data_IF_641015048890
#
_entry.id   IF_641015048890
#
_cell.length_a   1.000
_cell.length_b   1.000
_cell.length_c   1.000
_cell.angle_alpha   90.00
_cell.angle_beta   90.00
_cell.angle_gamma   90.00
#
_symmetry.space_group_name_H-M   'P 1'
#
loop_
_entity.id
_entity.type
_entity.pdbx_description
1 polymer ?
#
# COMPACT_ATOMS: atom_id res chain seq x y z
N UNK A 1 23.98 -1.64 43.51
CA UNK A 1 22.53 -2.21 43.30
C UNK A 1 21.60 -1.63 43.67
N UNK A 2 20.79 -1.02 42.78
CA UNK A 2 20.49 -1.18 41.61
C UNK A 2 18.98 -0.17 41.17
N UNK A 3 19.03 0.98 40.50
CA UNK A 3 18.53 1.88 39.59
C UNK A 3 19.24 2.01 38.67
N UNK A 4 19.72 1.04 37.12
CA UNK A 4 20.11 1.23 36.07
C UNK A 4 19.04 0.31 35.23
N UNK A 5 17.96 -0.34 35.67
CA UNK A 5 16.88 -0.85 35.25
C UNK A 5 15.78 -0.92 35.16
N UNK A 6 15.46 -0.05 33.80
CA UNK A 6 14.25 -0.30 33.55
C UNK A 6 13.76 1.09 33.32
N UNK A 7 14.11 1.80 31.82
CA UNK A 7 13.42 2.78 30.80
C UNK A 7 12.18 2.22 30.93
N UNK A 8 11.62 2.98 31.90
CA UNK A 8 9.72 2.95 32.86
C UNK A 8 9.07 2.59 31.28
N UNK A 9 8.55 1.47 31.24
CA UNK A 9 7.35 0.62 30.06
C UNK A 9 6.44 2.05 29.62
N UNK A 10 6.22 2.89 30.36
CA UNK A 10 5.53 4.33 30.33
C UNK A 10 6.17 4.85 29.34
N UNK A 11 7.14 4.91 29.61
CA UNK A 11 7.99 6.34 28.39
C UNK A 11 8.33 5.06 27.10
N UNK A 12 8.67 4.19 26.70
CA UNK A 12 8.12 3.05 25.24
C UNK A 12 6.90 3.03 24.81
N UNK A 13 6.22 3.42 25.62
CA UNK A 13 5.23 3.33 25.14
C UNK A 13 4.64 5.37 24.79
N UNK A 14 4.83 5.91 25.46
CA UNK A 14 4.68 7.58 25.07
C UNK A 14 5.78 7.50 23.91
N UNK A 15 6.43 7.12 23.41
CA UNK A 15 7.14 7.16 21.95
C UNK A 15 6.62 6.67 21.20
N UNK A 16 5.93 5.07 21.28
CA UNK A 16 5.00 4.75 20.38
C UNK A 16 4.02 5.82 19.78
N UNK A 17 3.21 6.16 21.07
CA UNK A 17 2.10 6.32 20.51
C UNK A 17 2.49 8.10 20.07
N UNK A 18 3.17 8.85 19.92
CA UNK A 18 4.06 10.12 19.45
C UNK A 18 4.48 9.71 17.98
N UNK A 19 5.02 8.11 17.62
CA UNK A 19 5.70 8.27 16.52
C UNK A 19 4.13 7.37 15.35
N UNK A 20 3.44 6.68 16.35
CA UNK A 20 2.03 6.56 15.57
C UNK A 20 1.28 7.70 15.33
N UNK A 21 1.13 8.54 15.88
CA UNK A 21 0.43 9.61 15.46
C UNK A 21 0.71 10.49 14.90
N UNK A 22 2.23 10.81 14.28
CA UNK A 22 3.23 11.15 13.18
C UNK A 22 3.55 10.22 11.90
N UNK A 23 3.10 8.87 12.19
CA UNK A 23 2.59 8.12 11.07
C UNK A 23 1.44 8.47 10.36
N UNK A 24 0.09 8.41 11.31
CA UNK A 24 -1.14 8.70 11.21
C UNK A 24 -1.43 10.40 10.87
N UNK A 25 -0.66 11.04 11.22
CA UNK A 25 -0.65 12.72 10.01
C UNK A 25 -0.66 12.22 8.82
N UNK A 26 1.11 11.89 8.46
CA UNK A 26 1.66 11.59 7.59
C UNK A 26 0.96 10.56 6.25
N UNK A 27 0.05 9.72 6.91
CA UNK A 27 -0.85 9.22 5.96
C UNK A 27 -2.04 9.78 5.95
N UNK A 28 -2.45 10.82 6.60
CA UNK A 28 -3.91 11.76 6.38
C UNK A 28 -3.20 12.92 4.88
N UNK A 29 -1.52 12.86 5.31
CA UNK A 29 -1.53 14.52 4.20
C UNK A 29 -1.07 13.66 3.08
N UNK A 30 -0.89 12.44 2.36
CA UNK A 30 -0.46 11.94 1.81
C UNK A 30 -1.82 11.34 1.03
N UNK A 31 -2.96 10.92 1.70
CA UNK A 31 -4.01 10.64 1.25
C UNK A 31 -5.10 11.55 0.60
N UNK A 32 -4.86 12.82 1.23
CA UNK A 32 -5.22 14.22 1.39
C UNK A 32 -5.20 14.70 -0.47
N UNK A 33 -3.27 14.81 -0.79
CA UNK A 33 -2.58 14.67 -2.28
C UNK A 33 -3.31 13.88 -2.98
N UNK A 34 -3.22 12.37 -2.31
CA UNK A 34 -3.24 11.30 -3.60
C UNK A 34 -4.87 11.55 -4.11
N UNK A 35 -5.86 11.88 -3.01
CA UNK A 35 -7.04 11.87 -3.32
C UNK A 35 -7.12 12.42 -4.83
N UNK A 36 -6.91 13.95 -5.05
CA UNK A 36 -6.52 14.68 -5.95
C UNK A 36 -6.42 14.58 -7.19
N UNK A 37 -4.96 13.03 -6.99
CA UNK A 37 -4.89 12.75 -7.94
C UNK A 37 -6.03 11.27 -8.24
N UNK A 38 -6.99 11.10 -7.79
CA UNK A 38 -7.65 9.15 -7.40
C UNK A 38 -7.92 8.98 -8.34
N UNK A 39 -8.59 9.97 -9.44
CA UNK A 39 -8.76 9.39 -10.82
C UNK A 39 -7.78 9.31 -11.83
N UNK A 40 -6.38 9.69 -12.01
CA UNK A 40 -5.03 9.27 -12.54
C UNK A 40 -4.82 7.46 -11.78
N UNK A 41 -4.94 7.90 -10.29
CA UNK A 41 -4.36 6.68 -10.07
C UNK A 41 -5.12 5.41 -10.30
N UNK A 42 -6.15 5.81 -10.17
CA UNK A 42 -7.44 4.76 -10.78
C UNK A 42 -7.08 4.14 -12.28
N UNK A 43 -7.07 5.28 -12.97
CA UNK A 43 -6.43 5.12 -14.32
C UNK A 43 -4.84 4.04 -14.55
N UNK A 44 -4.26 3.95 -13.81
CA UNK A 44 -2.69 3.58 -13.99
C UNK A 44 -3.40 2.31 -13.27
N UNK A 45 -4.10 2.04 -12.35
CA UNK A 45 -4.40 0.66 -11.50
C UNK A 45 -5.08 0.18 -13.17
N UNK A 46 -6.23 0.40 -13.25
CA UNK A 46 -6.90 -0.55 -14.54
C UNK A 46 -6.32 -0.37 -15.87
N UNK A 47 -4.85 -0.49 -15.83
CA UNK A 47 -4.17 -0.61 -17.27
C UNK A 47 -3.70 -1.86 -17.54
N UNK A 48 -3.02 -2.57 -16.68
CA UNK A 48 -2.79 -3.60 -16.85
C UNK A 48 -4.01 -5.04 -17.49
N UNK A 49 -5.19 -4.44 -16.74
CA UNK A 49 -6.35 -5.07 -16.78
C UNK A 49 -7.22 -4.56 -18.50
N UNK A 50 -6.96 -3.61 -19.09
CA UNK A 50 -7.45 -3.35 -20.63
C UNK A 50 -6.37 -4.02 -21.30
N UNK A 51 -5.34 -4.17 -21.20
CA UNK A 51 -4.34 -4.59 -21.68
C UNK A 51 -4.39 -6.34 -22.00
N UNK A 52 -4.82 -6.95 -21.45
CA UNK A 52 -5.69 -8.34 -21.16
C UNK A 52 -7.06 -8.61 -21.50
N UNK A 53 -8.06 -7.82 -21.38
CA UNK A 53 -9.46 -6.94 -22.11
C UNK A 53 -9.57 -7.62 -23.23
N UNK A 54 -10.40 -8.50 -24.10
CA UNK A 54 -10.64 -8.03 -25.60
C UNK A 54 -11.29 -6.77 -25.55
N UNK A 55 -10.63 -6.26 -27.09
CA UNK A 55 -11.64 -4.45 -27.34
C UNK A 55 -12.82 -4.69 -27.33
N UNK A 56 -13.45 -3.88 -26.59
CA UNK A 56 -15.01 -3.74 -26.55
C UNK A 56 -15.38 -4.10 -25.12
N UNK A 57 -15.04 -5.19 -23.95
CA UNK A 57 -15.35 -4.96 -22.81
C UNK A 57 -15.12 -3.86 -21.96
N UNK A 58 -15.91 -3.76 -21.26
CA UNK A 58 -15.78 -1.87 -20.27
C UNK A 58 -15.92 -3.04 -18.85
N UNK A 59 -15.08 -2.55 -17.83
CA UNK A 59 -15.71 -2.45 -16.68
C UNK A 59 -17.14 -1.97 -15.80
N UNK A 60 -18.08 -3.13 -15.57
CA UNK A 60 -19.04 -2.79 -15.20
C UNK A 60 -19.10 -2.66 -13.35
N UNK A 61 -20.25 -1.27 -13.32
CA UNK A 61 -20.48 -1.52 -11.25
C UNK A 61 -21.55 -2.39 -11.38
N UNK A 62 -20.84 -2.59 -10.44
CA UNK A 62 -22.40 -3.21 -9.59
C UNK A 62 -23.35 -2.59 -8.91
N UNK A 63 -22.18 -1.98 -8.16
CA UNK A 63 -23.30 -0.90 -7.31
C UNK A 63 -23.24 0.99 -7.52
N UNK A 64 -23.90 1.76 -7.51
CA UNK A 64 -23.96 3.26 -7.55
C UNK A 64 -23.13 3.73 -6.33
N UNK A 65 -22.80 3.57 -5.32
CA UNK A 65 -21.30 4.02 -4.52
C UNK A 65 -20.25 3.23 -4.57
N UNK A 66 -20.23 2.33 -5.60
CA UNK A 66 -19.28 1.59 -5.92
C UNK A 66 -17.73 2.20 -6.46
N UNK A 67 -17.71 3.34 -7.18
CA UNK A 67 -16.89 4.07 -7.54
C UNK A 67 -16.18 5.05 -6.50
N UNK A 68 -16.79 5.61 -5.92
CA UNK A 68 -16.77 6.23 -4.70
C UNK A 68 -15.69 5.86 -3.21
N UNK A 69 -16.42 4.36 -3.16
CA UNK A 69 -15.57 4.04 -2.16
C UNK A 69 -14.41 3.43 -3.24
N UNK A 70 -14.38 3.12 -4.27
CA UNK A 70 -13.30 2.73 -5.05
C UNK A 70 -12.11 4.00 -5.11
N UNK A 71 -12.58 4.96 -5.31
CA UNK A 71 -11.34 6.17 -5.48
C UNK A 71 -10.67 6.43 -4.20
N UNK A 72 -11.66 6.66 -3.14
CA UNK A 72 -11.05 6.88 -1.57
C UNK A 72 -10.34 5.30 -1.18
N UNK A 73 -10.13 4.24 -1.32
CA UNK A 73 -9.58 3.44 -1.07
C UNK A 73 -7.94 3.18 -1.83
N UNK A 74 -8.16 3.84 -3.12
CA UNK A 74 -7.01 3.88 -4.47
C UNK A 74 -6.11 5.39 -3.49
N UNK A 75 -6.74 6.38 -3.03
CA UNK A 75 -6.45 7.55 -2.73
C UNK A 75 -5.61 7.31 -1.50
N UNK A 76 -5.76 6.06 -0.53
CA UNK A 76 -5.31 5.90 0.89
C UNK A 76 -4.43 4.63 0.67
N UNK A 77 -4.38 3.66 -0.44
CA UNK A 77 -3.16 2.85 -0.46
C UNK A 77 -2.19 3.48 -1.08
N UNK A 78 -2.35 4.55 -2.18
CA UNK A 78 -1.19 5.25 -2.67
C UNK A 78 -0.48 6.44 -2.12
N UNK A 79 -1.32 7.04 -1.19
CA UNK A 79 -0.85 7.54 0.16
C UNK A 79 -0.44 7.17 0.97
N UNK A 80 -0.37 6.07 1.26
CA UNK A 80 0.44 4.91 2.03
C UNK A 80 1.70 4.59 1.69
N UNK A 81 1.70 4.29 0.19
CA UNK A 81 3.05 3.70 -0.63
C UNK A 81 4.02 5.22 -1.06
N UNK A 82 3.37 6.49 -1.09
CA UNK A 82 3.90 7.52 -0.96
C UNK A 82 4.30 7.88 0.22
N UNK A 83 3.92 7.61 1.30
CA UNK A 83 4.16 7.86 2.87
C UNK A 83 5.33 6.79 3.16
N UNK A 84 5.29 5.48 2.68
CA UNK A 84 6.31 4.42 3.13
C UNK A 84 7.27 4.79 3.29
N UNK A 85 8.36 5.92 2.98
CA UNK A 85 9.77 5.85 3.35
C UNK A 85 9.34 6.60 5.01
N UNK A 86 8.87 7.62 5.35
CA UNK A 86 8.39 8.51 6.21
C UNK A 86 7.38 7.18 6.97
N UNK A 87 6.96 6.46 7.08
CA UNK A 87 6.23 5.15 7.64
C UNK A 87 7.40 4.61 8.35
N UNK A 88 8.39 3.80 7.17
CA UNK A 88 9.54 3.51 7.45
C UNK A 88 10.37 3.74 8.40
N UNK A 89 11.22 4.84 8.27
CA UNK A 89 11.88 5.92 9.06
C UNK A 89 11.06 5.92 10.57
N UNK A 90 10.12 6.00 10.72
CA UNK A 90 9.26 6.20 12.08
C UNK A 90 9.37 4.92 12.91
N UNK A 91 8.60 4.02 12.09
CA UNK A 91 9.10 2.63 12.56
C UNK A 91 10.41 1.94 12.83
N UNK A 92 11.41 1.85 12.26
CA UNK A 92 13.09 1.86 12.57
C UNK A 92 13.30 2.51 13.50
N UNK A 93 13.11 3.85 14.09
CA UNK A 93 13.70 4.92 14.72
C UNK A 93 12.60 4.55 15.77
N UNK A 94 11.39 3.63 15.88
CA UNK A 94 10.83 3.60 17.34
C UNK A 94 11.35 2.18 17.53
N UNK A 95 12.06 1.20 16.47
CA UNK A 95 13.20 0.24 17.29
C UNK A 95 14.60 0.16 17.84
N UNK A 96 15.07 1.23 17.19
CA UNK A 96 16.27 1.79 17.37
C UNK A 96 16.48 2.02 18.52
N UNK A 97 15.75 2.65 19.74
CA UNK A 97 16.48 2.79 20.94
C UNK A 97 16.53 1.10 21.81
N UNK A 98 16.10 0.07 21.49
CA UNK A 98 16.13 -1.13 21.91
C UNK A 98 17.50 -1.76 21.31
N UNK A 99 18.37 -0.99 20.41
CA UNK A 99 19.60 -1.34 19.69
C UNK A 99 20.86 -0.49 20.15
N UNK A 100 21.91 -1.31 19.81
CA UNK A 100 22.95 -0.82 20.72
C UNK A 100 23.87 0.42 19.97
N UNK A 101 24.36 1.41 20.61
CA UNK A 101 24.39 2.83 20.02
C UNK A 101 25.30 2.72 18.89
N UNK A 102 26.21 1.24 18.60
CA UNK A 102 26.98 1.14 16.84
C UNK A 102 26.10 0.51 16.01
N UNK A 103 25.07 0.03 16.13
CA UNK A 103 23.66 -0.68 15.61
C UNK A 103 22.79 0.72 14.97
N UNK A 104 22.89 1.51 15.80
CA UNK A 104 21.69 3.09 14.96
C UNK A 104 22.34 3.49 13.88
N UNK A 105 23.75 3.02 13.50
CA UNK A 105 24.36 3.61 11.67
C UNK A 105 23.44 3.01 10.86
N UNK A 106 22.96 1.64 11.16
CA UNK A 106 22.44 0.70 10.31
C UNK A 106 21.22 0.84 10.18
N UNK A 107 20.16 2.13 10.61
CA UNK A 107 19.03 2.24 10.39
C UNK A 107 18.68 3.14 9.49
N UNK A 108 19.51 4.00 9.21
CA UNK A 108 19.59 4.77 7.56
C UNK A 108 19.27 3.70 6.45
N UNK A 109 20.60 2.90 6.50
CA UNK A 109 20.69 1.95 4.63
C UNK A 109 19.23 0.95 5.22
N UNK A 110 19.20 0.51 6.37
CA UNK A 110 17.85 -0.19 6.45
C UNK A 110 16.03 0.02 6.35
N UNK A 111 16.05 1.55 6.40
CA UNK A 111 15.22 2.20 6.01
C UNK A 111 15.12 2.65 4.67
N UNK A 112 16.13 2.84 4.16
CA UNK A 112 15.97 2.84 2.57
C UNK A 112 16.13 1.56 1.45
N UNK A 113 16.65 0.29 2.03
CA UNK A 113 16.74 -0.43 1.62
C UNK A 113 14.97 -1.25 1.38
N UNK A 114 14.21 -1.33 2.72
CA UNK A 114 13.21 -1.24 3.37
C UNK A 114 12.28 -0.63 2.17
N UNK A 115 12.66 0.94 1.85
CA UNK A 115 11.74 1.42 1.26
C UNK A 115 11.80 0.94 -0.55
N UNK A 116 13.01 0.69 -0.91
CA UNK A 116 13.17 -0.02 -1.85
C UNK A 116 12.65 -1.17 -2.06
N UNK A 117 12.89 -2.14 -1.13
CA UNK A 117 11.91 -3.54 -1.34
C UNK A 117 10.55 -3.20 -2.04
N UNK A 118 9.87 -2.32 -0.81
CA UNK A 118 8.55 -2.14 -0.51
C UNK A 118 8.15 -1.56 -2.11
N UNK A 119 9.17 -0.87 -2.86
CA UNK A 119 8.35 -0.03 -4.17
C UNK A 119 8.36 -1.19 -5.25
N UNK A 120 9.79 -1.94 -4.79
CA UNK A 120 9.87 -3.08 -5.61
C UNK A 120 8.61 -4.03 -5.56
N UNK A 121 8.55 -4.50 -4.30
CA UNK A 121 7.44 -5.28 -4.50
C UNK A 121 6.25 -4.71 -5.24
N UNK A 122 5.98 -3.49 -4.75
CA UNK A 122 4.68 -3.18 -4.97
C UNK A 122 4.92 -2.99 -7.27
N UNK A 123 6.20 -2.52 -7.29
CA UNK A 123 5.91 -2.82 -9.17
C UNK A 123 5.87 -4.26 -9.68
N UNK A 124 6.46 -5.00 -8.43
CA UNK A 124 6.46 -6.57 -8.56
C UNK A 124 4.87 -7.18 -8.75
N UNK A 125 4.35 -6.64 -7.82
CA UNK A 125 2.69 -7.19 -8.12
C UNK A 125 1.96 -6.82 -9.56
N UNK A 126 2.31 -5.29 -9.56
CA UNK A 126 1.61 -4.66 -10.64
C UNK A 126 2.19 -5.06 -12.19
N UNK A 127 3.00 -4.94 -12.15
CA UNK A 127 3.49 -5.43 -13.47
C UNK A 127 4.01 -7.20 -13.65
N UNK A 128 3.97 -8.09 -13.07
CA UNK A 128 4.23 -9.44 -13.21
C UNK A 128 2.92 -10.17 -12.15
N UNK A 129 2.40 -9.84 -11.06
CA UNK A 129 1.64 -10.62 -10.32
C UNK A 129 0.04 -10.40 -11.24
N UNK A 130 -0.19 -9.03 -11.51
CA UNK A 130 -1.83 -8.59 -12.47
C UNK A 130 -1.75 -9.31 -13.62
N UNK A 131 -0.73 -9.07 -14.36
CA UNK A 131 -0.74 -9.55 -16.17
C UNK A 131 -0.97 -11.13 -15.61
N UNK A 132 -0.34 -11.90 -14.85
CA UNK A 132 0.07 -13.63 -15.08
C UNK A 132 -2.06 -13.90 -14.54
N UNK A 133 -2.03 -13.02 -13.34
CA UNK A 133 -3.43 -13.97 -12.35
C UNK A 133 -4.51 -13.58 -13.72
N UNK A 134 -4.53 -12.26 -13.99
CA UNK A 134 -6.30 -11.97 -15.18
C UNK A 134 -5.98 -12.63 -16.53
N UNK A 135 -4.63 -13.42 -16.86
CA UNK A 135 -4.33 -14.14 -18.45
C UNK A 135 -4.69 -15.73 -17.72
N UNK A 136 -4.59 -16.10 -16.40
CA UNK A 136 -4.92 -17.29 -15.61
C UNK A 136 -6.41 -17.05 -15.69
N UNK A 137 -7.32 -16.00 -15.16
CA UNK A 137 -8.99 -15.43 -14.85
C UNK A 137 -9.71 -15.94 -15.99
N UNK A 138 -8.95 -15.11 -17.22
CA UNK A 138 -9.77 -15.24 -18.52
C UNK A 138 -9.45 -16.20 -19.23
N UNK A 139 -8.36 -17.21 -19.34
CA UNK A 139 -8.37 -18.39 -19.14
C UNK A 139 -9.25 -19.29 -19.05
N UNK A 140 -10.25 -18.76 -17.80
CA UNK A 140 -11.05 -19.97 -17.48
C UNK A 140 -12.47 -19.59 -17.98
N UNK A 141 -12.55 -18.42 -19.12
CA UNK A 141 -14.04 -17.90 -19.65
C UNK A 141 -13.85 -18.90 -21.00
N UNK A 142 -15.05 -19.81 -20.97
CA UNK A 142 -15.41 -20.65 -22.27
C UNK A 142 -16.58 -20.01 -23.12
N UNK A 143 -16.83 -20.96 -23.66
CA UNK A 143 -18.11 -20.09 -24.81
C UNK A 143 -18.95 -20.12 -24.36
N UNK A 144 -19.53 -20.43 -23.30
CA UNK A 144 -20.51 -20.51 -22.01
C UNK A 144 -20.62 -19.45 -20.97
N UNK A 145 -19.35 -18.84 -20.25
CA UNK A 145 -19.49 -17.84 -19.88
C UNK A 145 -18.48 -17.08 -19.94
N UNK A 146 -19.00 -15.91 -20.05
CA UNK A 146 -18.06 -14.65 -19.68
C UNK A 146 -17.38 -14.06 -19.05
N UNK A 147 -16.47 -13.47 -18.69
CA UNK A 147 -15.70 -13.37 -17.36
C UNK A 147 -16.17 -11.71 -17.60
N UNK A 148 -17.04 -10.90 -16.88
CA UNK A 148 -17.07 -9.48 -16.81
C UNK A 148 -16.80 -9.26 -15.19
N UNK A 149 -15.40 -8.71 -15.37
CA UNK A 149 -14.70 -8.34 -14.38
C UNK A 149 -15.62 -6.61 -13.39
N UNK A 150 -15.97 -7.03 -12.37
CA UNK A 150 -16.27 -5.80 -11.79
C UNK A 150 -15.30 -4.96 -11.37
N UNK A 151 -15.34 -3.70 -10.74
CA UNK A 151 -14.27 -2.85 -10.19
C UNK A 151 -13.93 -3.07 -8.91
N UNK A 152 -15.21 -3.59 -8.01
CA UNK A 152 -15.26 -3.57 -6.74
C UNK A 152 -14.01 -5.53 -6.42
N UNK A 153 -14.48 -6.37 -7.25
CA UNK A 153 -13.70 -7.29 -7.12
C UNK A 153 -12.44 -7.09 -7.61
N UNK A 154 -12.11 -6.48 -8.95
CA UNK A 154 -10.61 -6.44 -8.92
C UNK A 154 -9.92 -5.37 -8.46
N UNK A 155 -10.24 -4.36 -7.45
CA UNK A 155 -9.87 -3.68 -6.80
C UNK A 155 -9.88 -4.29 -5.65
N UNK A 156 -10.63 -4.90 -5.24
CA UNK A 156 -10.40 -5.99 -3.74
C UNK A 156 -9.77 -6.75 -3.50
N UNK A 157 -8.91 -7.56 -4.88
CA UNK A 157 -8.13 -8.79 -5.48
C UNK A 157 -6.59 -7.75 -5.60
N UNK A 158 -6.53 -6.33 -6.06
CA UNK A 158 -5.56 -5.75 -6.07
C UNK A 158 -5.10 -5.49 -4.74
N UNK A 159 -5.86 -4.70 -3.88
CA UNK A 159 -5.65 -4.66 -2.47
C UNK A 159 -4.92 -5.50 -1.44
N UNK A 160 -5.31 -6.68 -1.80
CA UNK A 160 -4.93 -7.78 -0.98
C UNK A 160 -3.83 -8.58 -1.08
#
# INVERSE_FOLDING_TARGET
MTDDEKQPFLSHLEELRRRLAACAIAVGVGFAVSYAFSERLFEVLIMPLKAVMPEGDRLIFTNLPEMFFTYLKVAFLSGILMMAPFIFYQLWMFVAPGLYRHEKKYVIPFVITSTFLFVGGALFGYFIVFPFGFKFFIGFSNEYVKALPSVKEYFSFAIK
#
